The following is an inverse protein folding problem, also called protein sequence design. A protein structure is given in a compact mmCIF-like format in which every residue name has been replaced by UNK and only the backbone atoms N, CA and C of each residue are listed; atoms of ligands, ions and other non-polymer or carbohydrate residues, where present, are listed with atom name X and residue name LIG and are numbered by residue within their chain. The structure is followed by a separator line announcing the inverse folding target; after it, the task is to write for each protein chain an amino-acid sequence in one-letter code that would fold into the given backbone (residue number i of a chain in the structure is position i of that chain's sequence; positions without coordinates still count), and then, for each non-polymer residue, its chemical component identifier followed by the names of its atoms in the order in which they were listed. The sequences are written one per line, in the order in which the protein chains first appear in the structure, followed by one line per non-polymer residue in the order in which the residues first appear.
data_IF_064276768897
#
_entry.id   IF_064276768897
#
_cell.length_a   1.000
_cell.length_b   1.000
_cell.length_c   1.000
_cell.angle_alpha   90.00
_cell.angle_beta   90.00
_cell.angle_gamma   90.00
#
_symmetry.space_group_name_H-M   'P 1'
#
loop_
_entity.id
_entity.type
_entity.pdbx_description
1 polymer ?
#
# COMPACT_ATOMS: atom_id res chain seq x y z
N UNK A 1 -10.15 13.10 -5.39
CA UNK A 1 -11.22 13.24 -5.76
C UNK A 1 -11.69 13.26 -4.21
N UNK A 2 -12.42 13.99 -3.75
CA UNK A 2 -13.19 13.97 -2.58
C UNK A 2 -14.83 12.94 -2.57
N UNK A 3 -14.52 12.22 -1.11
CA UNK A 3 -15.74 11.62 -0.64
C UNK A 3 -15.73 11.47 -0.15
N UNK A 4 -17.78 12.04 0.27
CA UNK A 4 -18.36 12.28 1.07
C UNK A 4 -18.24 11.49 2.27
N UNK A 5 -19.05 11.83 3.38
CA UNK A 5 -18.95 11.06 4.47
C UNK A 5 -19.67 9.84 4.61
N UNK A 6 -21.14 10.11 4.27
CA UNK A 6 -22.05 8.58 3.17
C UNK A 6 -21.75 7.52 2.77
N UNK A 7 -20.55 7.83 1.73
CA UNK A 7 -20.00 7.24 0.90
C UNK A 7 -19.28 6.80 1.21
N UNK A 8 -18.02 7.25 2.15
CA UNK A 8 -17.43 6.73 2.96
C UNK A 8 -17.57 5.45 3.91
N UNK A 9 -18.82 5.76 4.81
CA UNK A 9 -19.49 4.76 5.59
C UNK A 9 -19.81 3.75 5.06
N UNK A 10 -20.51 4.02 3.35
CA UNK A 10 -21.24 2.72 2.52
C UNK A 10 -20.00 1.72 2.19
N UNK A 11 -19.20 2.62 1.92
CA UNK A 11 -17.51 1.81 1.28
C UNK A 11 -16.92 1.00 2.25
N UNK A 12 -16.97 1.81 3.76
CA UNK A 12 -16.30 1.00 5.03
C UNK A 12 -17.69 -0.16 5.21
N UNK A 13 -18.73 -0.31 5.38
CA UNK A 13 -19.35 -1.18 5.71
C UNK A 13 -19.31 -2.42 3.95
N UNK A 14 -19.49 -2.47 3.10
CA UNK A 14 -19.51 -2.89 2.06
C UNK A 14 -18.42 -3.19 1.24
N UNK A 15 -17.56 -3.16 1.27
CA UNK A 15 -16.16 -3.38 1.20
C UNK A 15 -15.11 -4.15 1.94
N UNK A 16 -14.94 -5.39 1.90
CA UNK A 16 -14.53 -6.17 2.45
C UNK A 16 -13.44 -7.01 2.15
N UNK A 17 -13.45 -7.24 0.85
CA UNK A 17 -12.28 -8.31 0.12
C UNK A 17 -11.96 -7.63 -1.62
N UNK A 18 -11.24 -8.04 -1.76
CA UNK A 18 -10.53 -7.16 -3.25
C UNK A 18 -11.65 -7.87 -4.52
N UNK A 19 -12.78 -8.44 -4.34
CA UNK A 19 -12.94 -8.85 -5.16
C UNK A 19 -14.42 -7.71 -5.01
N UNK A 20 -14.45 -7.13 -3.73
CA UNK A 20 -15.79 -5.93 -3.72
C UNK A 20 -14.89 -4.19 -4.30
N UNK A 21 -14.06 -4.32 -4.96
CA UNK A 21 -13.28 -3.27 -5.67
C UNK A 21 -14.08 -2.52 -6.56
N UNK A 22 -15.26 -3.21 -7.25
CA UNK A 22 -15.82 -2.42 -8.53
C UNK A 22 -17.28 -2.36 -8.24
N UNK A 23 -17.56 -2.58 -6.72
CA UNK A 23 -18.67 -2.22 -5.93
C UNK A 23 -19.72 -0.86 -6.30
N UNK A 24 -18.82 -0.01 -6.41
CA UNK A 24 -18.71 1.32 -6.57
C UNK A 24 -18.06 2.08 -7.17
N UNK A 25 -18.73 3.63 -8.08
CA UNK A 25 -18.11 4.19 -9.36
C UNK A 25 -17.38 4.57 -9.02
N UNK A 26 -16.17 4.52 -8.07
CA UNK A 26 -15.03 5.37 -7.36
C UNK A 26 -13.99 4.52 -7.93
N UNK A 27 -12.52 4.94 -8.29
CA UNK A 27 -11.52 4.51 -8.72
C UNK A 27 -11.15 3.32 -7.63
N UNK A 28 -10.66 2.20 -8.06
CA UNK A 28 -10.15 1.12 -7.56
C UNK A 28 -8.73 1.15 -6.69
N UNK A 29 -7.97 2.58 -6.81
CA UNK A 29 -7.05 2.60 -5.76
C UNK A 29 -7.72 3.21 -4.82
N UNK A 30 -8.48 4.09 -4.74
CA UNK A 30 -9.18 4.53 -3.11
C UNK A 30 -10.10 3.44 -2.29
N UNK A 31 -10.66 2.61 -3.10
CA UNK A 31 -11.42 1.40 -2.68
C UNK A 31 -10.19 0.57 -2.05
N UNK A 32 -9.30 0.19 -2.73
CA UNK A 32 -8.48 -0.53 -2.32
C UNK A 32 -7.39 -0.04 -0.87
N UNK A 33 -7.10 1.21 -1.19
CA UNK A 33 -7.19 1.91 0.33
C UNK A 33 -7.42 1.79 1.40
N UNK A 34 -8.96 2.39 0.99
CA UNK A 34 -9.81 2.17 2.35
C UNK A 34 -9.86 0.63 3.05
N UNK A 35 -9.57 -0.13 2.38
CA UNK A 35 -9.89 -1.81 2.38
C UNK A 35 -8.30 -2.05 3.50
N UNK A 36 -7.30 -1.78 2.92
CA UNK A 36 -6.17 -1.88 3.47
C UNK A 36 -6.32 -1.18 4.77
N UNK A 37 -6.80 -0.03 5.08
CA UNK A 37 -6.87 0.74 6.14
C UNK A 37 -7.69 0.27 7.45
N UNK A 38 -9.12 -0.47 6.87
CA UNK A 38 -10.30 -0.95 7.28
C UNK A 38 -9.50 -2.63 7.53
N UNK A 39 -8.30 -3.31 7.48
CA UNK A 39 -7.69 -4.28 7.82
C UNK A 39 -6.58 -4.49 8.83
N UNK A 40 -5.62 -2.88 8.65
CA UNK A 40 -4.40 -2.76 9.52
C UNK A 40 -5.61 -2.67 11.15
N UNK A 41 -6.41 -1.71 10.65
CA UNK A 41 -7.51 -1.59 12.15
C UNK A 41 -7.38 -2.57 12.60
N UNK A 42 -8.40 -3.59 12.40
CA UNK A 42 -9.17 -5.03 12.59
C UNK A 42 -7.95 -5.81 13.25
N UNK A 43 -6.40 -6.16 12.37
CA UNK A 43 -4.99 -6.59 12.96
C UNK A 43 -4.88 -5.82 14.07
N UNK A 44 -4.67 -4.68 14.32
CA UNK A 44 -4.49 -4.03 15.54
C UNK A 44 -5.15 -4.30 16.46
N UNK A 45 -6.41 -4.08 16.51
CA UNK A 45 -7.18 -4.42 17.48
C UNK A 45 -7.23 -6.18 17.96
N UNK A 46 -6.66 -6.51 17.61
CA UNK A 46 -6.92 -8.32 17.53
C UNK A 46 -5.64 -9.07 17.71
N UNK A 47 -4.32 -8.75 17.31
CA UNK A 47 -3.44 -9.14 17.51
C UNK A 47 -2.73 -9.89 18.51
N UNK A 48 -3.16 -9.04 19.63
CA UNK A 48 -2.26 -9.16 20.67
C UNK A 48 -3.49 -10.43 21.40
N UNK A 49 -4.64 -10.30 21.25
CA UNK A 49 -5.04 -11.35 21.69
C UNK A 49 -5.02 -13.15 21.69
N UNK A 50 -4.66 -12.90 19.61
CA UNK A 50 -3.81 -13.86 19.08
C UNK A 50 -2.99 -14.37 19.38
N UNK A 51 -1.83 -13.59 19.65
CA UNK A 51 -0.18 -13.31 20.31
C UNK A 51 -0.24 -13.95 21.84
N UNK A 52 -1.07 -13.96 22.34
CA UNK A 52 -1.41 -14.59 23.78
C UNK A 52 -1.48 -16.55 23.51
N UNK A 53 -2.19 -16.34 22.64
CA UNK A 53 -3.21 -18.06 22.20
C UNK A 53 -1.75 -18.58 21.28
N UNK A 54 -0.23 -18.36 21.01
CA UNK A 54 0.70 -18.63 20.39
C UNK A 54 0.53 -20.40 20.51
N UNK A 55 0.29 -20.22 21.38
CA UNK A 55 0.77 -22.31 21.64
C UNK A 55 -0.54 -22.83 21.69
N UNK A 56 -1.70 -22.71 21.47
CA UNK A 56 -2.65 -22.91 20.93
C UNK A 56 -2.99 -23.46 19.79
N UNK A 57 -2.35 -22.11 18.63
CA UNK A 57 -2.22 -22.46 17.45
C UNK A 57 -1.51 -23.04 16.66
N UNK A 58 0.11 -23.42 17.60
CA UNK A 58 0.65 -23.84 17.44
C UNK A 58 0.53 -25.70 17.42
N UNK A 59 -0.26 -26.07 18.68
CA UNK A 59 -0.81 -27.23 18.85
C UNK A 59 -1.85 -27.63 17.69
N UNK A 60 -3.00 -26.80 17.46
CA UNK A 60 -3.85 -27.17 16.37
C UNK A 60 -3.27 -27.56 15.05
N UNK A 61 -2.29 -26.85 14.59
CA UNK A 61 -1.33 -26.65 13.40
C UNK A 61 -1.14 -28.42 13.57
N UNK A 62 -0.38 -28.19 14.61
CA UNK A 62 0.45 -29.94 14.27
C UNK A 62 0.04 -30.96 14.39
N UNK A 63 -1.98 -31.00 15.19
CA UNK A 63 -2.86 -31.97 14.98
C UNK A 63 -3.61 -32.10 13.63
N UNK A 64 -4.18 -30.62 13.05
CA UNK A 64 -4.95 -30.32 12.32
C UNK A 64 -4.78 -30.08 10.53
N UNK A 65 -2.96 -29.74 10.52
CA UNK A 65 -2.23 -29.16 9.50
C UNK A 65 -3.45 -27.84 8.98
N UNK A 66 -3.91 -26.99 9.63
CA UNK A 66 -4.86 -25.82 9.35
C UNK A 66 -4.33 -25.11 10.56
N UNK A 67 -5.09 -23.97 10.18
CA UNK A 67 -5.43 -22.64 11.53
C UNK A 67 -7.26 -22.75 11.91
N UNK A 68 -6.74 -22.14 12.86
CA UNK A 68 -8.15 -22.64 13.87
C UNK A 68 -9.12 -21.56 13.37
N UNK A 69 -10.36 -21.98 12.86
CA UNK A 69 -11.35 -21.04 12.32
C UNK A 69 -11.52 -19.61 13.26
N UNK A 70 -11.37 -19.47 14.52
CA UNK A 70 -11.44 -18.15 15.26
C UNK A 70 -10.47 -17.30 14.83
N UNK A 71 -9.37 -17.65 14.35
CA UNK A 71 -7.78 -16.94 14.12
C UNK A 71 -8.31 -16.08 12.68
N UNK A 72 -8.76 -15.12 12.99
CA UNK A 72 -9.39 -14.25 11.85
C UNK A 72 -8.37 -12.84 11.62
N UNK A 73 -6.72 -13.40 11.81
CA UNK A 73 -5.96 -12.14 11.37
C UNK A 73 -5.64 -12.46 9.83
N UNK A 74 -5.34 -11.80 9.14
CA UNK A 74 -4.81 -11.41 7.75
C UNK A 74 -3.80 -12.82 7.56
N UNK A 75 -4.05 -13.81 6.50
CA UNK A 75 -2.99 -14.97 6.08
C UNK A 75 -1.55 -14.79 6.99
N UNK A 76 -0.90 -13.74 6.21
CA UNK A 76 0.92 -13.43 6.95
C UNK A 76 0.61 -13.43 8.25
N UNK A 77 -0.37 -12.20 8.70
CA UNK A 77 -0.23 -12.45 10.02
C UNK A 77 -0.28 -13.65 10.62
N UNK A 78 -1.06 -14.77 10.63
CA UNK A 78 -1.83 -15.95 10.95
C UNK A 78 -0.25 -16.55 10.83
N UNK A 79 0.26 -16.54 9.69
CA UNK A 79 1.66 -17.30 9.07
C UNK A 79 2.77 -16.92 10.53
N UNK A 80 2.98 -15.33 10.77
CA UNK A 80 3.87 -14.99 11.82
C UNK A 80 3.60 -15.11 13.09
N UNK A 81 2.51 -15.65 13.42
CA UNK A 81 2.27 -16.07 15.00
C UNK A 81 2.69 -17.53 14.75
N UNK A 82 2.13 -18.39 14.29
CA UNK A 82 2.38 -19.48 13.78
C UNK A 82 4.09 -20.03 13.76
N UNK A 83 5.05 -19.04 13.23
CA UNK A 83 6.42 -19.40 13.25
C UNK A 83 7.57 -19.06 14.40
N UNK A 84 6.41 -18.14 14.75
CA UNK A 84 6.66 -17.13 16.28
C UNK A 84 6.63 -18.60 17.51
N UNK A 85 5.16 -18.86 17.17
CA UNK A 85 4.96 -20.17 18.43
C UNK A 85 5.86 -21.38 17.49
N UNK A 86 6.25 -21.37 16.76
CA UNK A 86 7.86 -22.77 16.58
C UNK A 86 9.51 -22.12 16.47
N UNK A 87 9.10 -20.82 17.19
CA UNK A 87 10.74 -20.32 18.06
C UNK A 87 11.36 -19.52 17.01
N UNK A 88 10.92 -18.98 15.45
CA UNK A 88 11.60 -18.66 15.00
C UNK A 88 11.49 -17.11 14.86
N UNK A 89 13.12 -16.75 15.07
CA UNK A 89 13.43 -15.34 15.24
C UNK A 89 12.53 -14.33 14.30
N UNK A 90 12.48 -12.92 14.60
CA UNK A 90 11.73 -12.05 13.49
C UNK A 90 13.18 -11.82 12.18
N UNK A 91 14.26 -11.80 12.11
CA UNK A 91 15.10 -12.28 10.84
C UNK A 91 14.70 -13.64 10.07
N UNK A 92 14.34 -14.79 10.54
CA UNK A 92 13.85 -15.99 9.81
C UNK A 92 12.37 -15.83 9.41
N UNK A 93 11.83 -15.36 10.21
CA UNK A 93 10.27 -15.00 9.44
C UNK A 93 10.34 -14.35 8.10
N UNK A 94 11.14 -13.08 8.72
CA UNK A 94 10.95 -12.31 7.30
C UNK A 94 11.20 -12.67 5.89
N UNK A 95 12.71 -13.96 6.03
CA UNK A 95 13.18 -14.31 5.20
C UNK A 95 12.17 -15.48 4.64
N UNK A 96 11.33 -16.53 5.25
CA UNK A 96 10.76 -17.10 5.05
C UNK A 96 9.53 -16.36 4.14
N UNK A 97 9.24 -15.33 4.64
CA UNK A 97 8.14 -14.51 3.73
C UNK A 97 8.55 -14.31 2.75
N UNK A 98 9.78 -13.67 2.71
CA UNK A 98 10.41 -13.44 1.41
C UNK A 98 10.91 -14.51 0.42
N UNK A 99 11.51 -15.81 0.92
CA UNK A 99 11.45 -16.84 0.31
C UNK A 99 11.05 -18.32 0.59
N UNK A 100 9.55 -18.21 0.52
CA UNK A 100 8.85 -20.01 1.17
C UNK A 100 9.96 -20.89 1.23
N UNK A 101 10.44 -21.51 -0.32
CA UNK A 101 11.38 -22.38 -0.17
C UNK A 101 12.20 -22.76 0.68
N UNK A 102 12.63 -22.01 1.28
CA UNK A 102 13.68 -22.39 2.57
C UNK A 102 13.48 -23.23 3.95
N UNK A 103 11.82 -23.21 3.38
CA UNK A 103 11.06 -23.90 4.70
C UNK A 103 11.31 -25.29 4.24
N UNK A 104 10.99 -26.42 4.94
CA UNK A 104 10.15 -27.69 4.87
C UNK A 104 8.46 -27.45 3.83
N UNK A 105 8.52 -28.74 3.05
CA UNK A 105 7.13 -28.57 2.14
C UNK A 105 5.61 -28.12 2.74
N UNK A 106 5.90 -28.59 3.93
CA UNK A 106 4.13 -28.27 4.63
C UNK A 106 4.26 -26.52 4.79
N UNK A 107 5.33 -26.34 6.05
CA UNK A 107 5.50 -25.02 5.80
C UNK A 107 5.45 -23.84 4.66
N UNK A 108 6.27 -24.35 3.55
CA UNK A 108 6.47 -23.44 2.57
C UNK A 108 5.06 -23.25 1.39
N UNK A 109 4.39 -24.14 1.65
CA UNK A 109 3.35 -23.89 0.81
C UNK A 109 2.13 -23.12 1.54
N UNK A 110 1.93 -23.30 2.97
CA UNK A 110 1.38 -22.15 3.75
C UNK A 110 1.69 -20.79 3.47
N UNK A 111 3.10 -20.58 4.01
CA UNK A 111 3.45 -19.31 3.68
C UNK A 111 3.79 -18.49 2.04
N UNK A 112 3.65 -19.67 1.07
CA UNK A 112 3.31 -18.74 -0.09
C UNK A 112 1.74 -18.45 -0.45
N UNK A 113 1.57 -19.42 -0.01
CA UNK A 113 -0.54 -19.03 0.07
C UNK A 113 -0.53 -18.29 0.69
N UNK A 114 -0.19 -17.46 1.74
CA UNK A 114 -0.16 -16.24 2.50
C UNK A 114 0.45 -15.32 1.75
N UNK A 115 1.62 -15.39 1.23
CA UNK A 115 2.20 -14.13 1.24
C UNK A 115 1.88 -13.85 -0.39
N UNK A 116 1.44 -15.07 -1.08
CA UNK A 116 0.77 -14.46 -2.88
C UNK A 116 -0.67 -14.26 -2.28
N UNK A 117 -1.28 -14.21 -1.36
CA UNK A 117 -2.45 -13.30 -1.01
C UNK A 117 -2.64 -12.27 -0.13
N UNK A 118 -2.31 -12.22 1.05
CA UNK A 118 -2.16 -11.21 1.52
C UNK A 118 -1.93 -9.65 0.93
N UNK A 119 -3.21 -9.21 0.51
CA UNK A 119 -2.70 -7.27 0.10
C UNK A 119 -2.33 -6.50 1.48
N UNK A 120 -2.16 -7.07 2.45
CA UNK A 120 -1.95 -6.01 3.85
C UNK A 120 -0.16 -5.82 4.01
N UNK A 121 0.10 -7.28 4.66
CA UNK A 121 1.41 -7.16 5.08
C UNK A 121 1.97 -7.93 3.91
N UNK A 122 1.82 -9.00 3.17
CA UNK A 122 2.72 -9.68 2.27
C UNK A 122 4.17 -8.81 1.68
N UNK A 123 5.53 -9.42 1.69
CA UNK A 123 6.17 -8.43 0.89
C UNK A 123 6.08 -7.62 -0.71
N UNK A 124 4.95 -8.57 -1.29
CA UNK A 124 4.70 -7.98 -2.45
C UNK A 124 3.50 -6.55 -1.99
N UNK A 125 2.98 -6.78 -1.20
CA UNK A 125 1.95 -5.50 -0.90
C UNK A 125 2.84 -4.27 -0.37
N UNK A 126 4.06 -4.81 0.33
CA UNK A 126 4.93 -3.94 0.74
C UNK A 126 5.73 -3.01 -0.16
N UNK A 127 5.82 -4.07 -1.04
CA UNK A 127 6.61 -3.31 -2.27
C UNK A 127 5.59 -2.52 -3.14
N UNK A 128 4.57 -2.73 -3.51
CA UNK A 128 3.33 -2.12 -3.88
C UNK A 128 3.34 -0.79 -2.95
N UNK A 129 3.06 -0.59 -2.02
CA UNK A 129 3.04 0.78 -1.01
C UNK A 129 4.28 1.70 -1.59
N UNK A 130 5.16 0.93 -1.66
CA UNK A 130 6.32 1.65 -2.01
C UNK A 130 6.46 2.64 -3.41
N UNK A 131 6.20 1.47 -4.16
CA UNK A 131 6.46 1.99 -5.46
C UNK A 131 5.16 3.42 -5.76
N UNK A 132 3.49 2.95 -4.89
CA UNK A 132 3.03 4.21 -5.37
C UNK A 132 3.42 5.53 -4.33
N UNK A 133 3.97 4.94 -3.56
CA UNK A 133 4.54 6.26 -2.63
C UNK A 133 5.55 7.09 -3.80
N UNK A 134 6.54 6.57 -4.44
CA UNK A 134 7.18 6.99 -5.10
C UNK A 134 6.71 7.64 -6.68
N UNK A 135 5.17 6.78 -7.36
CA UNK A 135 4.66 7.79 -8.01
C UNK A 135 4.34 8.86 -7.89
N UNK A 136 3.49 8.90 -6.72
CA UNK A 136 3.54 10.04 -5.87
C UNK A 136 4.11 11.14 -5.82
N UNK A 137 5.09 11.16 -5.44
CA UNK A 137 6.23 11.80 -4.89
C UNK A 137 6.87 12.34 -6.96
N UNK A 138 7.08 11.72 -7.62
CA UNK A 138 7.39 12.14 -9.22
C UNK A 138 6.43 12.55 -9.64
N UNK A 139 4.89 12.57 -9.23
CA UNK A 139 4.33 13.59 -9.93
C UNK A 139 4.30 15.03 -9.43
N UNK A 140 4.43 14.85 -8.02
CA UNK A 140 5.12 16.30 -7.89
C UNK A 140 6.38 17.00 -8.41
N UNK A 141 7.38 16.17 -8.76
CA UNK A 141 8.38 16.19 -8.89
C UNK A 141 8.20 16.89 -10.57
N UNK A 142 7.53 16.48 -11.56
CA UNK A 142 7.48 16.63 -12.61
C UNK A 142 6.82 17.73 -13.10
N UNK A 143 5.78 17.75 -11.86
CA UNK A 143 4.83 19.07 -11.80
C UNK A 143 5.84 20.72 -11.60
N UNK A 144 6.59 20.17 -10.45
CA UNK A 144 7.26 21.27 -9.70
C UNK A 144 8.38 21.94 -11.08
N UNK A 145 9.43 20.92 -11.90
CA UNK A 145 10.27 20.86 -12.52
C UNK A 145 9.69 21.45 -14.28
N UNK A 146 8.38 21.13 -14.29
CA UNK A 146 7.69 21.95 -15.45
C UNK A 146 7.48 23.36 -15.02
N UNK A 147 6.96 24.01 -14.17
CA UNK A 147 6.98 24.94 -13.51
C UNK A 147 8.69 26.07 -13.08
N UNK A 148 9.38 25.36 -13.53
CA UNK A 148 10.84 26.12 -13.20
C UNK A 148 11.03 26.22 -12.25
N UNK A 149 9.89 25.49 -10.94
CA UNK A 149 10.26 25.67 -9.77
C UNK A 149 11.57 24.88 -9.30
N UNK A 150 12.47 25.45 -8.47
CA UNK A 150 13.58 25.38 -7.51
C UNK A 150 13.14 24.43 -6.17
N UNK A 151 13.36 23.12 -6.12
CA UNK A 151 13.20 22.20 -4.37
C UNK A 151 14.14 21.83 -3.80
N UNK A 152 14.14 21.25 -3.13
CA UNK A 152 15.00 20.43 -1.85
C UNK A 152 14.11 19.32 -1.72
N UNK A 153 15.00 18.06 -1.89
CA UNK A 153 14.39 16.57 -1.88
C UNK A 153 14.91 16.22 -0.06
N UNK A 154 13.73 15.09 -0.02
CA UNK A 154 14.45 14.39 1.51
C UNK A 154 15.63 14.44 1.93
N UNK A 155 16.51 13.60 0.74
CA UNK A 155 17.49 13.33 0.77
C UNK A 155 18.93 14.64 0.46
N UNK A 156 18.33 15.31 0.37
CA UNK A 156 19.32 16.60 0.05
C UNK A 156 19.09 17.85 1.71
N UNK A 157 18.41 17.18 2.69
CA UNK A 157 18.19 18.31 3.96
C UNK A 157 18.88 17.22 5.04
N UNK A 158 20.16 18.01 5.49
CA UNK A 158 20.56 17.64 6.53
C UNK A 158 20.38 17.37 7.68
N UNK A 159 18.54 17.31 7.84
CA UNK A 159 17.68 17.74 9.09
C UNK A 159 17.16 16.15 9.61
N UNK A 160 16.69 15.78 10.36
CA UNK A 160 16.19 14.74 11.03
C UNK A 160 14.77 14.18 10.51
N UNK A 161 13.88 15.19 10.52
CA UNK A 161 12.48 15.32 9.56
C UNK A 161 12.77 16.50 8.57
N UNK A 162 11.44 15.69 7.58
CA UNK A 162 11.89 16.73 6.44
C UNK A 162 10.51 16.45 5.37
N UNK A 163 9.80 17.34 5.25
CA UNK A 163 8.70 17.06 3.78
C UNK A 163 9.44 16.74 2.88
N UNK A 164 8.98 15.89 2.03
CA UNK A 164 8.99 15.42 0.71
C UNK A 164 10.13 15.86 -0.51
N UNK A 165 9.36 17.38 -0.47
CA UNK A 165 9.64 18.71 -0.61
C UNK A 165 9.58 19.71 -0.18
N UNK A 166 10.53 20.64 -0.12
CA UNK A 166 11.07 21.83 0.42
C UNK A 166 11.36 22.92 -0.47
N UNK A 167 10.93 24.13 -0.11
CA UNK A 167 11.77 25.32 -0.83
C UNK A 167 12.50 26.33 0.28
N UNK A 168 13.24 27.03 -0.46
CA UNK A 168 13.98 27.65 1.00
C UNK A 168 13.22 28.99 0.89
N UNK A 169 12.49 29.39 -0.24
CA UNK A 169 11.31 30.35 0.26
C UNK A 169 10.44 29.95 -0.15
N UNK A 170 9.32 30.96 0.34
CA UNK A 170 8.11 30.45 0.33
C UNK A 170 7.33 30.94 -1.53
N UNK A 171 6.69 29.93 -1.90
CA UNK A 171 6.36 29.83 -3.40
C UNK A 171 4.85 29.87 -3.58
N UNK A 172 4.04 30.63 -4.63
CA UNK A 172 2.90 30.95 -4.90
C UNK A 172 2.82 29.35 -5.90
N UNK A 173 1.94 28.22 -5.51
CA UNK A 173 1.06 27.41 -5.94
C UNK A 173 -0.10 26.85 -5.65
N UNK A 174 -0.57 27.34 -6.47
CA UNK A 174 -2.48 26.47 -6.93
C UNK A 174 -3.00 27.80 -5.96
N UNK A 175 -2.45 28.81 -6.16
CA UNK A 175 -3.38 29.69 -5.51
C UNK A 175 -2.77 29.88 -3.91
N UNK A 176 -2.05 28.55 -3.46
CA UNK A 176 -1.82 29.14 -1.95
C UNK A 176 -0.03 29.09 -2.11
N UNK A 177 0.40 29.93 -0.94
CA UNK A 177 1.77 30.27 -0.48
C UNK A 177 2.36 29.59 0.33
N UNK A 178 3.43 28.65 0.48
CA UNK A 178 3.55 27.52 0.42
C UNK A 178 4.97 27.12 0.56
N UNK A 179 5.75 26.57 1.48
CA UNK A 179 6.73 26.12 1.64
C UNK A 179 7.46 24.88 1.69
N UNK A 180 6.24 23.62 1.96
CA UNK A 180 6.71 22.71 1.22
C UNK A 180 5.83 21.93 1.34
N UNK A 181 5.73 20.33 0.37
CA UNK A 181 4.38 19.59 -0.11
C UNK A 181 5.13 18.22 0.73
N UNK A 182 3.85 17.71 0.80
CA UNK A 182 4.32 16.07 1.41
C UNK A 182 3.27 15.15 0.32
N UNK A 183 4.01 14.08 -0.13
CA UNK A 183 2.93 13.39 -0.71
C UNK A 183 2.61 12.22 -0.33
N UNK A 184 1.25 11.56 -0.24
CA UNK A 184 0.77 10.39 0.50
C UNK A 184 -0.04 9.28 -0.32
N UNK A 185 0.48 8.02 -0.80
CA UNK A 185 0.06 7.70 -2.08
C UNK A 185 -1.60 6.78 -1.03
N UNK A 186 -2.27 7.09 -0.50
CA UNK A 186 -3.25 6.67 0.38
C UNK A 186 -4.60 7.58 0.47
N UNK A 187 -5.34 7.05 0.85
CA UNK A 187 -6.70 7.82 1.54
C UNK A 187 -6.83 8.50 2.79
N UNK A 188 -7.26 9.79 3.04
CA UNK A 188 -7.46 10.46 4.10
C UNK A 188 -8.36 10.04 4.53
N UNK A 189 -9.03 9.76 5.71
CA UNK A 189 -9.84 9.70 6.90
C UNK A 189 -9.40 10.42 8.02
N UNK A 190 -10.18 11.16 8.92
CA UNK A 190 -10.07 11.46 9.99
C UNK A 190 -8.94 10.96 10.79
N UNK A 191 -8.68 9.53 11.05
CA UNK A 191 -8.13 8.78 11.29
C UNK A 191 -6.24 8.98 11.47
N UNK A 192 -6.71 8.71 9.96
CA UNK A 192 -5.50 8.64 9.04
C UNK A 192 -4.51 10.25 8.91
N UNK A 193 -5.46 11.39 8.63
CA UNK A 193 -5.20 12.66 8.82
C UNK A 193 -4.61 12.74 10.42
N UNK A 194 -5.04 12.53 11.10
CA UNK A 194 -4.60 12.72 12.50
C UNK A 194 -3.54 12.04 13.42
N UNK A 195 -2.99 10.67 12.21
CA UNK A 195 -1.87 10.32 12.48
C UNK A 195 -0.95 10.94 11.81
N UNK A 196 -0.91 11.35 10.21
CA UNK A 196 -0.05 11.95 9.80
C UNK A 196 0.12 13.62 10.35
N UNK A 197 -0.86 13.99 10.92
CA UNK A 197 -0.72 15.48 11.70
C UNK A 197 0.10 15.37 12.52
N UNK A 198 0.20 14.52 13.32
CA UNK A 198 0.73 14.51 14.57
C UNK A 198 2.30 13.86 14.92
N UNK A 199 2.72 12.96 13.87
CA UNK A 199 3.37 12.74 12.79
C UNK A 199 4.96 13.84 12.34
N UNK A 200 4.31 14.38 11.42
CA UNK A 200 4.82 14.95 10.55
C UNK A 200 4.16 16.21 10.30
N UNK A 201 3.41 16.52 9.91
CA UNK A 201 2.28 18.18 9.63
C UNK A 201 2.38 19.23 10.25
N UNK A 202 2.02 18.69 11.46
CA UNK A 202 2.40 19.97 12.49
C UNK A 202 3.59 20.16 12.90
N UNK A 203 4.27 19.72 12.81
CA UNK A 203 5.88 20.12 12.75
C UNK A 203 6.38 20.33 11.83
N UNK A 204 5.66 20.43 10.64
CA UNK A 204 6.23 21.09 9.61
C UNK A 204 5.67 22.42 9.59
N UNK A 205 4.82 22.57 9.67
CA UNK A 205 3.92 23.92 9.77
C UNK A 205 4.68 24.30 10.62
N UNK A 206 4.74 24.09 12.15
CA UNK A 206 5.55 25.13 13.30
C UNK A 206 7.05 25.28 12.72
N UNK A 207 7.82 24.51 11.53
CA UNK A 207 9.14 24.63 11.62
C UNK A 207 9.54 25.60 10.04
N UNK A 208 8.85 25.48 9.35
CA UNK A 208 8.62 25.58 8.01
C UNK A 208 7.40 26.82 7.39
N UNK A 209 6.40 26.68 8.17
CA UNK A 209 5.14 27.54 7.94
C UNK A 209 4.15 26.80 6.99
N UNK A 210 2.97 27.64 6.33
CA UNK A 210 2.50 26.80 5.57
C UNK A 210 2.74 25.82 4.65
N UNK A 211 2.32 24.65 3.98
CA UNK A 211 2.54 23.66 3.24
C UNK A 211 1.36 23.06 2.97
N UNK A 212 1.91 22.29 1.89
CA UNK A 212 0.83 21.23 0.88
C UNK A 212 0.46 19.97 1.53
N UNK A 213 -0.56 19.24 1.86
CA UNK A 213 -0.69 17.75 1.89
C UNK A 213 -1.62 16.93 0.29
N UNK A 214 -0.80 16.21 0.08
CA UNK A 214 -1.36 15.73 -1.18
C UNK A 214 -1.57 13.99 -0.80
N UNK A 215 -2.97 13.75 -0.73
CA UNK A 215 -3.65 12.13 -0.77
C UNK A 215 -3.53 11.87 -2.25
N UNK A 216 -3.20 11.17 -2.34
CA UNK A 216 -3.11 10.39 -3.95
C UNK A 216 -4.49 9.39 -4.32
N UNK A 217 -4.82 9.11 -3.38
CA UNK A 217 -6.02 8.13 -3.08
C UNK A 217 -7.38 8.58 -2.61
N UNK A 218 -7.38 9.65 -2.38
CA UNK A 218 -8.58 10.40 -1.92
C UNK A 218 -8.69 10.99 -0.87
N UNK A 219 -9.68 12.02 -0.63
CA UNK A 219 -9.84 12.90 0.90
C UNK A 219 -11.53 12.55 0.82
N UNK A 220 -11.35 12.24 2.71
CA UNK A 220 -12.83 12.32 3.45
C UNK A 220 -12.94 13.94 3.22
N UNK A 221 -14.51 14.21 2.82
CA UNK A 221 -15.17 15.65 2.99
C UNK A 221 -14.55 15.96 4.31
N UNK A 222 -14.67 17.54 4.39
CA UNK A 222 -13.79 18.74 5.75
C UNK A 222 -12.37 17.76 6.36
N UNK A 223 -11.91 17.14 5.31
CA UNK A 223 -10.26 17.23 5.55
C UNK A 223 -9.20 18.37 4.73
N UNK A 224 -8.63 19.00 5.44
CA UNK A 224 -7.59 20.29 5.09
C UNK A 224 -6.63 19.59 4.13
N UNK A 225 -6.91 18.91 3.09
CA UNK A 225 -5.30 18.20 1.94
C UNK A 225 -5.94 18.60 1.03
N UNK A 226 -5.21 18.36 -0.11
CA UNK A 226 -5.15 18.01 -1.74
C UNK A 226 -5.37 16.73 -2.11
N UNK A 227 -5.89 16.25 -2.83
CA UNK A 227 -6.61 15.36 -3.39
C UNK A 227 -5.82 14.81 -4.73
N UNK A 228 -5.20 15.51 -5.20
CA UNK A 228 -4.28 15.76 -6.26
C UNK A 228 -4.41 15.83 -7.32
N UNK A 229 -6.08 16.38 -7.48
CA UNK A 229 -6.58 17.30 -8.89
C UNK A 229 -5.43 18.09 -9.46
N UNK A 230 -5.26 18.88 -8.60
CA UNK A 230 -4.45 20.15 -9.40
C UNK A 230 -2.88 20.05 -9.88
N UNK A 231 -2.70 18.13 -9.79
CA UNK A 231 -1.52 17.45 -10.45
C UNK A 231 -2.02 16.85 -11.73
N UNK A 232 -2.12 17.42 -12.71
CA UNK A 232 -2.90 17.26 -14.35
C UNK A 232 -1.97 16.52 -15.09
N UNK A 233 -1.49 15.16 -14.59
CA UNK A 233 -0.55 14.41 -15.01
C UNK A 233 -1.12 12.88 -15.13
N UNK A 234 -0.74 12.37 -16.21
CA UNK A 234 -1.22 10.81 -16.59
C UNK A 234 -0.68 9.63 -15.91
N UNK A 235 0.12 9.95 -15.14
CA UNK A 235 0.91 8.80 -14.06
C UNK A 235 -0.17 8.87 -12.62
N UNK A 236 -0.99 10.01 -12.14
CA UNK A 236 -1.82 10.39 -11.53
C UNK A 236 -3.13 8.93 -11.73
N UNK A 237 -3.39 8.61 -13.16
CA UNK A 237 -4.26 7.52 -13.49
C UNK A 237 -3.97 6.04 -12.89
N UNK A 238 -2.39 5.84 -12.63
CA UNK A 238 -1.94 4.77 -12.40
C UNK A 238 -2.34 4.38 -10.93
N UNK A 239 -2.14 5.41 -10.32
CA UNK A 239 -2.56 5.36 -8.55
C UNK A 239 -3.62 4.85 -8.26
N UNK A 240 -5.04 5.53 -9.27
CA UNK A 240 -6.45 5.40 -9.03
C UNK A 240 -6.73 4.09 -9.31
N UNK A 241 -6.19 3.70 -10.66
CA UNK A 241 -7.19 2.89 -11.83
C UNK A 241 -6.38 1.47 -11.35
N UNK A 242 -5.18 1.36 -10.78
CA UNK A 242 -4.02 0.03 -10.29
C UNK A 242 -4.10 -1.10 -11.35
N UNK A 243 -4.38 -0.52 -12.88
CA UNK A 243 -4.70 -1.50 -13.81
C UNK A 243 -2.74 -1.87 -14.38
N UNK A 244 -2.81 -3.28 -14.66
CA UNK A 244 -1.97 -4.09 -15.48
C UNK A 244 -2.28 -4.37 -16.15
N UNK A 245 -1.70 -4.66 -17.66
CA UNK A 245 -1.70 -5.74 -18.51
C UNK A 245 -0.83 -6.85 -18.64
N UNK A 246 -1.49 -8.21 -19.02
CA UNK A 246 -0.32 -8.86 -19.10
C UNK A 246 -0.68 -9.47 -20.48
N UNK A 247 0.17 -9.30 -21.19
CA UNK A 247 0.83 -9.40 -23.19
C UNK A 247 0.53 -11.46 -23.20
N UNK A 248 -0.64 -11.92 -23.93
CA UNK A 248 -0.24 -13.36 -24.29
C UNK A 248 0.73 -13.79 -24.78
N UNK A 249 1.00 -13.52 -25.68
CA UNK A 249 1.96 -13.43 -27.07
C UNK A 249 3.53 -13.53 -26.03
N UNK A 250 3.40 -12.86 -25.17
CA UNK A 250 5.13 -12.73 -23.96
C UNK A 250 4.98 -13.86 -22.98
N UNK A 251 5.36 -14.91 -22.72
CA UNK A 251 5.28 -15.67 -21.87
C UNK A 251 6.47 -15.45 -20.70
N UNK A 252 6.16 -15.75 -20.11
CA UNK A 252 7.27 -15.47 -18.67
C UNK A 252 7.50 -16.81 -17.65
N UNK A 253 8.26 -17.31 -17.47
CA UNK A 253 8.65 -18.75 -16.89
C UNK A 253 9.41 -18.14 -15.46
N UNK A 254 8.93 -18.85 -14.53
CA UNK A 254 10.49 -18.53 -13.40
C UNK A 254 9.28 -18.57 -11.98
N UNK A 255 9.71 -17.83 -10.76
CA UNK A 255 9.59 -17.49 -9.34
C UNK A 255 8.35 -16.44 -9.48
N UNK A 256 7.02 -17.14 -9.47
CA UNK A 256 5.87 -16.16 -9.56
C UNK A 256 5.92 -14.82 -8.33
N UNK A 257 6.53 -15.13 -7.44
CA UNK A 257 6.66 -14.18 -6.37
C UNK A 257 7.79 -12.95 -6.93
N UNK A 258 8.91 -13.61 -7.43
CA UNK A 258 9.56 -12.29 -7.64
C UNK A 258 9.28 -12.01 -9.13
N UNK A 259 8.77 -12.60 -9.84
CA UNK A 259 8.31 -11.93 -11.35
C UNK A 259 7.42 -10.68 -10.73
N UNK A 260 6.12 -11.06 -9.62
CA UNK A 260 5.06 -10.40 -9.17
C UNK A 260 5.51 -8.91 -9.06
N UNK A 261 7.16 -9.04 -7.86
CA UNK A 261 7.51 -8.03 -7.19
C UNK A 261 8.37 -7.20 -8.50
N UNK A 262 8.93 -7.80 -9.43
CA UNK A 262 9.53 -7.12 -10.18
C UNK A 262 8.52 -6.70 -10.96
N UNK A 263 7.08 -6.92 -11.80
CA UNK A 263 6.49 -6.07 -11.97
C UNK A 263 5.97 -4.84 -11.77
N UNK A 264 5.77 -4.87 -9.98
CA UNK A 264 5.30 -4.19 -8.94
C UNK A 264 6.34 -3.25 -9.37
N UNK A 265 7.53 -3.34 -8.97
CA UNK A 265 8.99 -2.42 -9.62
C UNK A 265 9.19 -1.41 -10.47
N UNK A 266 8.82 -2.14 -11.73
CA UNK A 266 8.42 -1.35 -13.07
C UNK A 266 7.45 -0.76 -13.51
N UNK A 267 5.84 -0.59 -11.84
CA UNK A 267 5.14 -0.26 -12.41
C UNK A 267 4.90 1.47 -12.40
N UNK A 268 5.83 1.83 -12.11
CA UNK A 268 5.82 3.33 -11.95
C UNK A 268 6.15 3.59 -13.70
N UNK A 269 7.14 3.10 -14.48
CA UNK A 269 7.89 3.16 -15.94
C UNK A 269 6.73 2.52 -16.68
N UNK A 270 6.00 1.05 -16.46
CA UNK A 270 5.31 0.67 -17.17
C UNK A 270 4.07 -0.12 -16.62
N UNK A 271 3.29 -0.61 -17.81
CA UNK A 271 2.14 -1.11 -16.90
C UNK A 271 1.61 -2.58 -17.88
N UNK A 272 2.50 -2.64 -19.02
CA UNK A 272 2.46 -3.78 -19.69
C UNK A 272 3.88 -4.61 -19.36
N UNK A 273 3.55 -6.35 -19.08
CA UNK A 273 4.21 -7.25 -18.72
C UNK A 273 4.17 -8.68 -19.74
N UNK A 274 5.08 -9.63 -19.84
CA UNK A 274 5.18 -10.99 -19.93
C UNK A 274 3.89 -11.57 -19.19
N UNK A 275 3.01 -12.42 -19.77
CA UNK A 275 1.94 -13.19 -19.13
C UNK A 275 2.35 -14.27 -18.13
N UNK A 276 2.00 -14.60 -17.41
CA UNK A 276 2.27 -15.62 -16.13
C UNK A 276 1.13 -15.71 -15.88
N UNK A 277 0.26 -17.26 -15.40
CA UNK A 277 -0.76 -17.11 -14.43
C UNK A 277 -1.06 -16.96 -13.16
N UNK A 278 0.37 -17.50 -12.33
CA UNK A 278 0.25 -17.42 -11.20
C UNK A 278 0.65 -15.71 -10.43
N UNK A 279 1.31 -15.11 -11.34
CA UNK A 279 1.50 -13.79 -10.90
C UNK A 279 0.28 -12.90 -11.67
N UNK A 280 -0.43 -13.49 -12.22
CA UNK A 280 -1.76 -12.62 -12.80
C UNK A 280 -2.49 -13.08 -11.42
N UNK A 281 -2.53 -13.95 -10.92
CA UNK A 281 -3.40 -14.51 -9.56
C UNK A 281 -3.01 -13.80 -8.44
N UNK A 282 -1.62 -13.58 -8.42
CA UNK A 282 -0.70 -12.61 -7.45
C UNK A 282 -1.39 -11.34 -7.22
N UNK A 283 -1.01 -10.78 -8.41
CA UNK A 283 -1.46 -9.23 -8.36
C UNK A 283 -2.72 -8.90 -8.32
N UNK A 284 -3.88 -9.90 -8.64
CA UNK A 284 -4.99 -9.81 -8.57
C UNK A 284 -4.92 -9.77 -7.22
N UNK A 285 -5.04 -10.66 -6.66
CA UNK A 285 -4.75 -10.73 -5.02
C UNK A 285 -4.15 -9.62 -4.25
N UNK A 286 -3.36 -8.93 -4.99
CA UNK A 286 -3.34 -7.14 -4.29
C UNK A 286 -4.03 -6.21 -4.69
N UNK A 287 -5.02 -6.46 -5.18
CA UNK A 287 -5.89 -5.55 -5.80
C UNK A 287 -5.41 -4.55 -7.36
N UNK A 288 -4.48 -4.84 -7.90
CA UNK A 288 -4.68 -5.01 -9.43
C UNK A 288 -5.90 -5.28 -10.21
N UNK A 289 -6.24 -4.12 -11.39
CA UNK A 289 -7.23 -4.53 -12.34
C UNK A 289 -5.98 -5.34 -13.22
N UNK A 290 -6.35 -6.36 -13.18
CA UNK A 290 -5.08 -7.33 -14.39
C UNK A 290 -5.87 -7.48 -15.29
N UNK A 291 -5.28 -7.40 -16.59
CA UNK A 291 -6.12 -7.37 -18.23
C UNK A 291 -5.35 -7.90 -18.42
N UNK A 292 -5.62 -9.05 -19.72
CA UNK A 292 -5.09 -10.19 -20.07
C UNK A 292 -5.25 -9.94 -21.77
N UNK A 293 -4.08 -9.45 -22.32
CA UNK A 293 -4.27 -8.97 -23.63
C UNK A 293 -4.01 -9.97 -24.74
N UNK A 294 -4.67 -10.35 -25.75
CA UNK A 294 -3.81 -11.37 -27.06
C UNK A 294 -2.85 -10.28 -27.49
#
# INVERSE_FOLDING_TARGET
MIVSIQDYLLIRKNVNKISDLNKFGLPRGILHSILIQKKVESVKRKYHLFAERKEEILRHWKEEKSFPRWLTLTPVMKVRLLLKAMNFSAKEINRALTNPWDLDPELSGVVYKSVSSDFVYSPIATRIQQVLGQIGEKIVEEKLRSLGINFKVERELKMQKTPDFFFEEPIELFGRKIRWIESKALFADHKIYDLYARKQIIRYREMFGEGLVVFWRGVLQGIDASDGEEFDIDLRKKLLEMKIYLLKEEESDGNALKLAEEFVKSYAERNRFPYNAEVAKILRNMGFDVREED
#
